data_IF_934291684864
#
_entry.id   IF_934291684864
#
_cell.length_a   1.000
_cell.length_b   1.000
_cell.length_c   1.000
_cell.angle_alpha   90.00
_cell.angle_beta   90.00
_cell.angle_gamma   90.00
#
_symmetry.space_group_name_H-M   'P 1'
#
loop_
_entity.id
_entity.type
_entity.pdbx_description
1 polymer ?
#
# COMPACT_ATOMS: atom_id res chain seq x y z
N UNK A 1 -17.30 -16.78 96.51
CA UNK A 1 -16.56 -16.84 95.39
C UNK A 1 -17.43 -17.40 94.75
N UNK A 2 -18.66 -17.19 93.52
CA UNK A 2 -19.54 -17.49 92.52
C UNK A 2 -19.90 -16.27 92.21
N UNK A 3 -19.55 -16.37 90.31
CA UNK A 3 -19.82 -15.56 89.58
C UNK A 3 -21.57 -15.28 89.24
N UNK A 4 -21.74 -14.31 88.93
CA UNK A 4 -23.21 -14.04 88.16
C UNK A 4 -22.74 -13.04 87.01
N UNK A 5 -22.08 -13.13 86.04
CA UNK A 5 -22.37 -12.66 85.05
C UNK A 5 -23.54 -12.15 84.09
N UNK A 6 -23.82 -10.69 84.63
CA UNK A 6 -25.17 -10.76 83.86
C UNK A 6 -25.02 -8.80 82.99
N UNK A 7 -23.95 -8.62 82.11
CA UNK A 7 -23.86 -7.45 81.05
C UNK A 7 -24.88 -7.57 80.29
N UNK A 8 -25.79 -6.89 80.06
CA UNK A 8 -26.84 -6.40 79.32
C UNK A 8 -26.15 -5.79 77.97
N UNK A 9 -26.58 -6.01 76.84
CA UNK A 9 -26.16 -6.57 75.11
C UNK A 9 -26.84 -4.69 74.93
N UNK A 10 -25.92 -3.71 75.16
CA UNK A 10 -26.53 -2.35 74.69
C UNK A 10 -25.95 -2.63 72.80
N UNK A 11 -27.00 -2.04 72.15
CA UNK A 11 -26.91 -2.39 70.83
C UNK A 11 -25.97 -1.11 70.04
N UNK A 12 -24.63 -1.91 69.44
CA UNK A 12 -23.77 -0.91 68.77
C UNK A 12 -24.41 -0.06 68.04
N UNK A 13 -24.02 1.08 68.14
CA UNK A 13 -24.63 2.35 66.92
C UNK A 13 -24.54 1.77 65.78
N UNK A 14 -25.80 1.57 65.14
CA UNK A 14 -25.32 1.70 63.33
C UNK A 14 -24.57 2.54 62.95
N UNK A 15 -23.72 2.37 61.62
CA UNK A 15 -22.86 3.52 60.85
C UNK A 15 -23.89 4.48 60.25
N UNK A 16 -23.80 5.41 60.14
CA UNK A 16 -24.77 5.89 59.56
C UNK A 16 -24.41 5.49 57.58
N UNK A 17 -26.10 5.63 57.43
CA UNK A 17 -25.54 5.38 56.11
C UNK A 17 -25.55 6.65 54.99
N UNK A 18 -23.72 5.57 54.21
CA UNK A 18 -23.08 6.42 53.47
C UNK A 18 -23.64 6.11 52.22
N UNK A 19 -24.71 5.78 51.84
CA UNK A 19 -25.54 4.76 50.00
C UNK A 19 -25.73 6.17 49.33
N UNK A 20 -25.98 7.12 49.54
CA UNK A 20 -25.72 8.32 48.70
C UNK A 20 -24.89 9.20 48.13
N UNK A 21 -23.29 8.96 48.81
CA UNK A 21 -22.55 10.19 48.54
C UNK A 21 -21.84 9.40 47.14
N UNK A 22 -21.90 7.85 47.22
CA UNK A 22 -20.94 7.32 46.34
C UNK A 22 -21.71 7.09 45.10
N UNK A 23 -23.00 7.66 44.58
CA UNK A 23 -23.39 7.46 43.28
C UNK A 23 -23.21 9.26 42.31
N UNK A 24 -22.68 10.00 42.80
CA UNK A 24 -22.28 10.99 42.22
C UNK A 24 -20.82 11.22 42.37
N UNK A 25 -19.75 10.88 42.64
CA UNK A 25 -18.54 10.92 42.66
C UNK A 25 -18.33 9.65 41.55
N UNK A 26 -19.11 8.49 41.76
CA UNK A 26 -18.91 7.62 40.51
C UNK A 26 -19.89 8.09 38.93
N UNK A 27 -20.25 8.80 38.89
CA UNK A 27 -20.52 10.14 37.71
C UNK A 27 -20.07 11.01 37.38
N UNK A 28 -19.59 12.07 38.43
CA UNK A 28 -18.53 12.63 38.02
C UNK A 28 -17.10 12.10 37.38
N UNK A 29 -16.58 10.62 37.74
CA UNK A 29 -15.21 10.03 37.03
C UNK A 29 -15.77 9.70 36.08
N UNK A 30 -16.93 9.16 35.55
CA UNK A 30 -17.89 8.77 34.54
C UNK A 30 -17.48 10.09 33.10
N UNK A 31 -18.05 11.07 33.75
CA UNK A 31 -18.02 12.57 33.05
C UNK A 31 -16.58 12.64 32.74
N UNK A 32 -15.64 12.68 33.67
CA UNK A 32 -14.29 13.21 33.29
C UNK A 32 -13.51 12.00 32.59
N UNK A 33 -13.87 10.91 32.27
CA UNK A 33 -13.30 9.87 31.31
C UNK A 33 -13.70 10.10 30.24
N UNK A 34 -15.08 10.86 29.68
CA UNK A 34 -15.68 10.66 28.72
C UNK A 34 -14.83 12.02 27.91
N UNK A 35 -14.71 12.92 29.44
CA UNK A 35 -14.18 14.43 27.97
C UNK A 35 -12.73 13.87 28.04
N UNK A 36 -12.25 13.37 28.72
CA UNK A 36 -11.00 12.81 28.22
C UNK A 36 -10.77 12.03 26.80
N UNK A 37 -11.57 11.07 26.66
CA UNK A 37 -11.58 10.23 25.21
C UNK A 37 -11.86 11.07 23.98
N UNK A 38 -12.59 11.85 24.47
CA UNK A 38 -13.35 12.89 23.34
C UNK A 38 -12.02 13.87 23.16
N UNK A 39 -11.25 14.10 24.14
CA UNK A 39 -10.56 15.26 24.11
C UNK A 39 -9.14 14.20 22.78
N UNK A 40 -8.81 13.31 23.83
CA UNK A 40 -7.85 12.18 22.64
C UNK A 40 -8.24 12.08 21.32
N UNK A 41 -9.72 11.72 21.07
CA UNK A 41 -10.51 11.39 19.51
C UNK A 41 -10.21 12.74 18.85
N UNK A 42 -10.23 13.95 19.01
CA UNK A 42 -10.47 15.01 19.01
C UNK A 42 -8.68 15.35 18.19
N UNK A 43 -7.66 14.72 18.93
CA UNK A 43 -6.46 15.14 19.07
C UNK A 43 -5.48 13.97 18.09
N UNK A 44 -5.97 12.64 17.76
CA UNK A 44 -5.67 11.31 17.35
C UNK A 44 -5.21 11.96 15.41
N UNK A 45 -5.94 12.70 15.13
CA UNK A 45 -5.68 13.18 13.62
C UNK A 45 -4.77 14.20 13.51
N UNK A 46 -4.31 15.11 14.55
CA UNK A 46 -3.52 15.74 14.78
C UNK A 46 -1.83 15.23 14.98
N UNK A 47 -1.32 14.07 14.57
CA UNK A 47 -0.79 12.86 14.90
C UNK A 47 0.09 13.68 13.91
N UNK A 48 1.33 13.79 13.67
CA UNK A 48 2.52 13.86 12.84
C UNK A 48 2.69 12.15 11.91
N UNK A 49 2.45 11.97 10.32
CA UNK A 49 2.82 11.85 9.38
C UNK A 49 3.52 11.87 8.06
N UNK A 50 4.31 10.78 7.76
CA UNK A 50 5.09 11.66 6.64
C UNK A 50 3.97 11.61 5.28
N UNK A 51 3.65 12.04 4.43
CA UNK A 51 3.51 11.57 2.93
C UNK A 51 4.36 11.37 2.08
N UNK A 52 4.04 10.95 0.62
CA UNK A 52 4.67 10.15 -0.11
C UNK A 52 5.38 11.02 -0.88
N UNK A 53 5.84 12.46 -0.77
CA UNK A 53 6.46 12.45 -1.48
C UNK A 53 7.55 13.19 -0.57
N UNK A 54 7.68 13.11 1.19
CA UNK A 54 8.46 13.14 2.30
C UNK A 54 7.81 14.78 2.79
N UNK A 55 6.82 15.15 2.96
CA UNK A 55 6.32 16.12 3.51
C UNK A 55 5.82 15.54 5.11
N UNK A 56 6.13 16.49 5.79
CA UNK A 56 5.05 16.28 7.07
C UNK A 56 3.74 16.99 7.27
N UNK A 57 2.90 16.28 7.75
CA UNK A 57 1.33 16.11 7.33
C UNK A 57 0.90 15.45 8.50
N UNK A 58 -0.86 16.11 9.02
CA UNK A 58 -1.06 15.68 10.27
C UNK A 58 -1.87 13.80 9.74
N UNK A 59 -2.15 13.53 10.06
CA UNK A 59 -2.65 12.52 9.80
C UNK A 59 -4.48 12.67 9.40
N UNK A 60 -4.78 13.40 9.93
CA UNK A 60 -6.52 14.50 9.48
C UNK A 60 -5.74 15.22 8.09
N UNK A 61 -4.85 15.64 7.66
CA UNK A 61 -4.60 16.22 6.23
C UNK A 61 -3.95 15.05 5.59
N UNK A 62 -3.48 13.98 5.88
CA UNK A 62 -3.34 12.52 4.99
C UNK A 62 -4.65 12.04 4.43
N UNK A 63 -5.50 11.93 5.58
CA UNK A 63 -6.70 11.63 5.01
C UNK A 63 -7.85 12.88 4.11
N UNK A 64 -7.85 14.00 4.44
CA UNK A 64 -8.67 15.19 3.60
C UNK A 64 -7.75 14.94 2.20
N UNK A 65 -6.48 14.97 1.61
CA UNK A 65 -5.70 14.71 0.79
C UNK A 65 -6.42 13.37 0.07
N UNK A 66 -6.28 12.10 0.69
CA UNK A 66 -6.78 10.70 0.36
C UNK A 66 -8.26 11.18 -0.21
N UNK A 67 -9.33 11.98 0.97
CA UNK A 67 -10.37 11.89 -0.32
C UNK A 67 -10.73 13.05 -1.38
N UNK A 68 -9.79 13.93 -1.32
CA UNK A 68 -9.92 14.67 -1.94
C UNK A 68 -9.28 14.46 -3.56
N UNK A 69 -8.15 13.00 -3.85
CA UNK A 69 -7.83 12.13 -4.58
C UNK A 69 -8.66 11.42 -5.35
N UNK A 70 -9.76 10.83 -4.10
CA UNK A 70 -10.75 9.74 -4.57
C UNK A 70 -11.83 10.22 -5.39
N UNK A 71 -12.40 11.40 -4.99
CA UNK A 71 -12.88 12.55 -5.41
C UNK A 71 -12.94 13.04 -6.74
N UNK A 72 -11.92 13.51 -7.21
CA UNK A 72 -11.28 13.72 -8.39
C UNK A 72 -11.16 12.20 -9.58
N UNK A 73 -10.62 11.15 -8.41
CA UNK A 73 -10.21 9.94 -9.71
C UNK A 73 -11.72 9.35 -10.00
N UNK A 74 -12.77 10.09 -9.25
CA UNK A 74 -13.89 9.05 -9.40
C UNK A 74 -14.51 10.04 -10.76
N UNK A 75 -14.68 11.50 -10.37
CA UNK A 75 -15.00 12.25 -11.15
C UNK A 75 -14.28 12.14 -12.80
N UNK A 76 -13.36 11.74 -12.92
CA UNK A 76 -12.50 11.35 -14.50
C UNK A 76 -13.09 10.34 -14.50
N UNK A 77 -13.15 9.14 -13.82
CA UNK A 77 -13.88 7.82 -14.15
C UNK A 77 -15.18 8.27 -14.15
N UNK A 78 -15.71 8.37 -13.91
CA UNK A 78 -17.65 8.87 -14.44
C UNK A 78 -17.15 10.05 -15.77
N UNK A 79 -16.56 10.68 -15.96
CA UNK A 79 -16.01 11.04 -17.69
C UNK A 79 -15.58 9.84 -18.54
N UNK A 80 -15.30 8.71 -18.02
CA UNK A 80 -14.79 7.39 -19.00
C UNK A 80 -13.37 7.65 -19.04
N UNK A 81 -12.34 8.50 -18.40
CA UNK A 81 -10.82 8.70 -18.40
C UNK A 81 -10.45 6.81 -17.64
N UNK A 82 -9.77 6.57 -18.63
CA UNK A 82 -8.69 4.91 -18.16
C UNK A 82 -7.49 5.21 -17.71
N UNK A 83 -7.40 7.00 -17.35
CA UNK A 83 -6.17 7.15 -16.67
C UNK A 83 -5.66 6.03 -15.27
N UNK A 84 -6.46 6.25 -14.19
CA UNK A 84 -6.28 5.31 -13.36
C UNK A 84 -6.60 4.03 -13.21
N UNK A 85 -6.98 3.16 -14.20
CA UNK A 85 -7.07 1.84 -14.61
C UNK A 85 -5.87 0.88 -14.06
N UNK A 86 -5.52 0.24 -13.35
CA UNK A 86 -4.46 -0.51 -13.10
C UNK A 86 -4.47 -2.22 -13.82
N UNK A 87 -3.16 -2.55 -13.93
CA UNK A 87 -3.01 -3.90 -14.63
C UNK A 87 -3.06 -5.10 -13.42
N UNK A 88 -3.87 -5.66 -14.11
CA UNK A 88 -4.23 -6.74 -12.99
C UNK A 88 -2.45 -7.44 -12.97
N UNK A 89 -2.45 -7.76 -11.39
CA UNK A 89 -1.33 -8.68 -11.13
C UNK A 89 -0.92 -9.56 -11.69
N UNK A 90 -1.77 -10.55 -11.97
CA UNK A 90 -0.91 -11.87 -12.77
C UNK A 90 -0.64 -11.61 -14.69
N UNK A 91 -1.10 -10.70 -14.65
CA UNK A 91 -0.45 -10.31 -16.22
C UNK A 91 0.98 -9.80 -16.20
N UNK A 92 1.03 -8.68 -15.09
CA UNK A 92 2.18 -8.08 -14.72
C UNK A 92 3.66 -9.15 -14.28
N UNK A 93 3.04 -10.28 -14.00
CA UNK A 93 3.68 -11.36 -13.21
C UNK A 93 3.58 -12.41 -14.30
N UNK A 94 3.13 -12.63 -15.31
CA UNK A 94 2.95 -13.21 -16.41
C UNK A 94 4.33 -12.59 -17.23
N UNK A 95 4.22 -11.53 -17.12
CA UNK A 95 5.32 -11.26 -18.70
C UNK A 95 6.78 -10.96 -17.97
N UNK A 96 6.84 -10.12 -16.68
CA UNK A 96 7.97 -10.76 -16.16
C UNK A 96 8.81 -12.01 -16.28
N UNK A 97 8.15 -12.94 -15.93
CA UNK A 97 7.97 -14.22 -15.91
C UNK A 97 8.72 -14.63 -17.07
N UNK A 98 7.55 -14.29 -18.53
CA UNK A 98 7.89 -14.90 -19.45
C UNK A 98 9.21 -14.19 -20.27
N UNK A 99 9.20 -13.04 -20.17
CA UNK A 99 10.46 -12.62 -20.45
C UNK A 99 12.17 -12.96 -19.60
N UNK A 100 11.47 -13.72 -18.35
CA UNK A 100 13.08 -13.26 -17.56
C UNK A 100 13.12 -15.67 -18.26
N UNK A 101 12.05 -16.00 -18.37
CA UNK A 101 12.59 -17.57 -18.44
C UNK A 101 13.12 -17.83 -20.01
N UNK A 102 12.34 -16.46 -21.12
CA UNK A 102 13.54 -17.09 -22.27
C UNK A 102 14.72 -16.27 -22.23
N UNK A 103 14.70 -15.09 -21.76
CA UNK A 103 16.39 -14.52 -21.82
C UNK A 103 17.24 -15.14 -20.37
N UNK A 104 16.91 -15.78 -19.31
CA UNK A 104 18.16 -15.94 -18.56
C UNK A 104 18.25 -16.98 -19.32
N UNK A 105 18.01 -18.38 -19.55
CA UNK A 105 18.80 -19.72 -20.39
C UNK A 105 19.30 -19.36 -21.82
N UNK A 106 19.01 -17.93 -22.25
CA UNK A 106 19.91 -17.73 -23.36
C UNK A 106 21.12 -16.88 -22.93
N UNK A 107 21.00 -15.69 -22.20
CA UNK A 107 22.25 -14.92 -21.43
C UNK A 107 22.56 -15.89 -20.66
N UNK A 108 22.76 -17.16 -20.05
CA UNK A 108 23.36 -17.53 -19.68
C UNK A 108 24.63 -18.56 -20.00
N UNK A 109 23.80 -19.25 -21.28
CA UNK A 109 24.55 -19.85 -22.43
C UNK A 109 25.74 -18.93 -22.85
N UNK A 110 25.00 -17.31 -23.46
CA UNK A 110 26.22 -16.78 -23.76
C UNK A 110 27.64 -16.24 -23.02
N UNK A 111 26.80 -16.14 -22.15
CA UNK A 111 27.72 -16.23 -20.73
C UNK A 111 28.88 -16.85 -20.77
N UNK A 112 28.19 -18.29 -20.87
CA UNK A 112 29.00 -19.46 -20.47
C UNK A 112 29.91 -19.69 -21.80
N UNK A 113 29.34 -19.25 -23.23
CA UNK A 113 30.60 -19.58 -24.18
C UNK A 113 31.66 -18.61 -24.30
N UNK A 114 31.09 -17.29 -24.06
CA UNK A 114 32.45 -16.10 -23.39
C UNK A 114 33.54 -16.44 -22.43
N UNK A 115 32.62 -17.20 -21.11
CA UNK A 115 33.86 -17.64 -20.54
C UNK A 115 34.34 -19.05 -20.74
N UNK A 116 33.83 -19.58 -21.76
CA UNK A 116 34.68 -20.91 -21.77
C UNK A 116 34.29 -21.83 -20.68
N UNK A 117 33.20 -21.56 -20.05
CA UNK A 117 32.65 -23.01 -19.12
C UNK A 117 32.37 -24.40 -19.38
N UNK A 118 33.32 -25.14 -18.67
CA UNK A 118 33.21 -26.55 -18.57
C UNK A 118 31.92 -27.17 -17.89
N UNK A 119 31.02 -27.61 -18.21
CA UNK A 119 29.95 -27.95 -18.19
C UNK A 119 30.41 -29.17 -16.75
N UNK A 120 31.49 -29.62 -17.33
CA UNK A 120 31.48 -30.79 -16.59
C UNK A 120 31.84 -30.63 -15.03
N UNK A 121 32.36 -29.08 -15.11
CA UNK A 121 33.02 -28.70 -13.17
C UNK A 121 31.74 -27.54 -12.90
N UNK A 122 30.93 -28.71 -12.28
CA UNK A 122 29.27 -27.65 -11.93
C UNK A 122 29.61 -26.20 -11.06
N UNK A 123 31.04 -26.41 -9.90
CA UNK A 123 31.47 -25.46 -9.62
C UNK A 123 32.47 -24.64 -9.77
N UNK A 124 32.90 -24.58 -11.25
CA UNK A 124 33.39 -23.69 -11.53
C UNK A 124 33.12 -22.32 -11.88
N UNK A 125 34.21 -21.87 -11.11
CA UNK A 125 34.35 -20.43 -11.32
C UNK A 125 34.05 -19.57 -12.57
N UNK A 126 34.36 -19.73 -14.05
CA UNK A 126 33.52 -19.73 -15.22
C UNK A 126 32.26 -19.59 -15.18
N UNK A 127 31.52 -20.61 -14.94
CA UNK A 127 30.01 -20.90 -14.31
C UNK A 127 29.46 -20.33 -13.42
N UNK A 128 29.92 -20.09 -12.30
CA UNK A 128 29.46 -19.06 -11.28
C UNK A 128 29.27 -17.60 -11.74
N UNK A 129 30.30 -17.20 -12.66
CA UNK A 129 30.32 -15.58 -12.96
C UNK A 129 29.34 -15.78 -14.20
N UNK A 130 29.11 -16.42 -15.12
CA UNK A 130 28.44 -16.47 -16.00
C UNK A 130 27.11 -16.31 -15.70
N UNK A 131 26.58 -17.17 -14.67
CA UNK A 131 25.23 -17.13 -14.14
C UNK A 131 24.73 -15.45 -13.58
N UNK A 132 26.01 -14.77 -13.03
CA UNK A 132 25.75 -13.69 -12.32
C UNK A 132 25.66 -13.00 -13.16
N UNK A 133 26.39 -12.48 -14.16
CA UNK A 133 26.00 -11.64 -14.81
C UNK A 133 25.02 -11.79 -15.88
N UNK A 134 24.60 -13.36 -16.49
CA UNK A 134 23.37 -13.26 -17.18
C UNK A 134 22.15 -13.03 -15.91
N UNK A 135 22.17 -13.05 -15.01
CA UNK A 135 21.07 -12.33 -13.70
C UNK A 135 21.10 -11.08 -13.57
N UNK A 136 22.61 -10.78 -13.59
CA UNK A 136 22.49 -9.04 -13.39
C UNK A 136 21.71 -8.23 -15.03
N UNK A 137 22.44 -9.23 -16.13
CA UNK A 137 22.04 -8.49 -17.08
C UNK A 137 19.96 -8.26 -17.66
N UNK A 138 19.90 -10.24 -17.34
CA UNK A 138 18.25 -10.03 -17.74
C UNK A 138 17.49 -9.17 -16.54
N UNK A 139 17.92 -9.08 -15.30
CA UNK A 139 17.41 -8.61 -14.25
C UNK A 139 17.29 -6.91 -14.14
N UNK A 140 18.74 -6.71 -14.77
CA UNK A 140 19.00 -5.19 -14.46
C UNK A 140 18.24 -4.57 -15.58
N UNK A 141 18.06 -5.22 -17.34
CA UNK A 141 17.10 -4.74 -18.20
C UNK A 141 15.63 -4.87 -18.26
N UNK A 142 15.19 -5.68 -17.37
CA UNK A 142 13.64 -5.97 -16.99
C UNK A 142 13.45 -4.74 -15.78
N UNK A 143 14.34 -4.19 -14.89
CA UNK A 143 14.04 -3.14 -14.12
C UNK A 143 14.19 -2.03 -14.32
N UNK A 144 15.39 -2.02 -15.67
CA UNK A 144 15.57 -0.67 -16.22
C UNK A 144 14.16 -0.54 -16.97
N UNK A 145 13.69 -1.22 -17.94
CA UNK A 145 12.75 -1.13 -18.82
C UNK A 145 11.43 -1.01 -17.96
N UNK A 146 11.24 -1.66 -16.42
CA UNK A 146 10.36 -1.33 -15.70
C UNK A 146 9.88 -0.18 -15.22
N UNK A 147 11.12 0.54 -14.20
CA UNK A 147 11.07 2.10 -14.04
C UNK A 147 11.52 3.35 -15.03
N UNK A 148 11.73 2.75 -16.21
CA UNK A 148 11.11 3.94 -17.57
C UNK A 148 10.24 3.76 -17.37
N UNK A 149 9.62 2.28 -17.40
CA UNK A 149 8.11 2.90 -18.10
C UNK A 149 7.38 3.26 -16.92
N UNK A 150 7.43 3.10 -15.05
CA UNK A 150 6.99 3.65 -14.43
C UNK A 150 7.19 5.13 -14.59
N UNK A 151 8.35 6.28 -14.64
CA UNK A 151 8.35 7.39 -14.60
C UNK A 151 7.66 7.96 -16.02
N UNK A 152 7.20 6.82 -17.07
CA UNK A 152 6.30 7.64 -18.06
C UNK A 152 4.96 7.52 -17.60
N UNK A 153 4.74 6.83 -16.82
CA UNK A 153 3.74 7.28 -15.73
C UNK A 153 2.59 8.75 -15.89
N UNK A 154 3.55 9.95 -15.87
CA UNK A 154 3.26 11.07 -15.08
C UNK A 154 2.79 11.34 -16.99
N UNK A 155 3.34 11.16 -17.59
CA UNK A 155 3.04 11.57 -19.12
C UNK A 155 1.70 10.91 -19.92
N UNK A 156 1.12 10.46 -19.20
CA UNK A 156 -0.32 9.65 -19.88
C UNK A 156 -1.69 10.24 -19.66
N UNK A 157 -2.13 10.33 -21.27
CA UNK A 157 -3.14 11.20 -21.34
C UNK A 157 -4.95 10.14 -21.02
N UNK A 158 -5.13 11.09 -21.32
CA UNK A 158 -7.01 10.22 -20.57
C UNK A 158 -7.42 8.81 -20.77
N UNK A 159 -6.92 8.87 -22.37
CA UNK A 159 -6.94 7.70 -23.15
C UNK A 159 -6.21 6.07 -22.81
N UNK A 160 -4.88 6.92 -21.99
CA UNK A 160 -4.20 5.52 -21.46
C UNK A 160 -3.05 5.52 -22.75
N UNK A 161 -2.96 6.65 -23.52
CA UNK A 161 -1.88 6.64 -24.61
C UNK A 161 -0.26 7.71 -23.98
N UNK A 162 0.30 7.48 -24.82
CA UNK A 162 1.44 8.92 -24.97
C UNK A 162 1.11 9.25 -25.91
N UNK A 163 0.76 10.80 -25.83
CA UNK A 163 0.92 11.66 -26.87
C UNK A 163 1.55 12.72 -27.17
N UNK A 164 2.71 12.46 -28.26
CA UNK A 164 4.03 12.59 -28.66
C UNK A 164 4.15 14.46 -28.79
N UNK A 165 3.18 14.90 -28.73
CA UNK A 165 2.94 16.48 -28.66
C UNK A 165 3.37 16.96 -27.14
N UNK A 166 2.48 16.21 -26.43
CA UNK A 166 2.53 16.96 -25.22
C UNK A 166 3.84 16.41 -24.21
N UNK A 167 4.62 15.70 -24.53
CA UNK A 167 5.38 15.21 -24.11
C UNK A 167 6.54 16.03 -23.79
N UNK A 168 7.32 16.19 -22.87
CA UNK A 168 8.84 17.04 -22.49
C UNK A 168 9.69 16.88 -23.29
N UNK A 169 10.34 17.49 -23.95
CA UNK A 169 11.94 17.01 -24.55
C UNK A 169 12.40 15.73 -23.84
N UNK A 170 12.58 15.82 -22.22
CA UNK A 170 12.87 15.03 -21.77
C UNK A 170 12.39 13.54 -21.66
N UNK A 171 11.29 13.46 -21.64
CA UNK A 171 10.28 12.84 -22.00
C UNK A 171 10.21 12.03 -23.54
N UNK A 172 10.54 12.91 -24.43
CA UNK A 172 10.89 12.43 -25.76
C UNK A 172 12.26 11.56 -25.85
N UNK A 173 13.04 11.95 -24.97
CA UNK A 173 14.35 11.82 -24.94
C UNK A 173 14.89 10.31 -24.22
N UNK A 174 13.85 9.87 -22.91
CA UNK A 174 13.72 8.55 -22.44
C UNK A 174 12.80 7.77 -23.10
N UNK A 175 12.22 7.99 -24.00
CA UNK A 175 11.86 7.25 -24.62
C UNK A 175 12.45 6.23 -26.03
N UNK A 176 13.07 7.36 -26.43
CA UNK A 176 14.13 7.16 -27.53
C UNK A 176 15.54 6.10 -26.83
N UNK A 177 15.76 6.55 -25.56
CA UNK A 177 17.04 5.44 -24.77
C UNK A 177 15.91 4.15 -24.57
N UNK A 178 14.69 4.16 -24.09
CA UNK A 178 14.15 2.97 -24.52
C UNK A 178 14.30 2.05 -25.81
N UNK A 179 13.53 2.66 -26.85
CA UNK A 179 13.46 2.00 -28.19
C UNK A 179 14.90 1.79 -28.62
N UNK A 180 16.09 2.51 -28.31
CA UNK A 180 17.40 2.44 -28.73
C UNK A 180 17.66 0.92 -27.75
N UNK A 181 17.27 1.00 -26.47
CA UNK A 181 17.96 -0.57 -25.67
C UNK A 181 17.14 -1.64 -25.84
N UNK A 182 15.76 -1.80 -26.31
CA UNK A 182 14.88 -2.28 -26.57
C UNK A 182 15.41 -3.19 -28.26
N UNK A 183 15.90 -2.14 -29.22
CA UNK A 183 16.23 -2.66 -30.32
C UNK A 183 17.85 -2.89 -30.63
N UNK A 184 18.53 -2.80 -29.62
CA UNK A 184 20.31 -3.24 -29.11
C UNK A 184 19.54 -4.95 -28.48
N UNK A 185 18.82 -4.62 -27.69
CA UNK A 185 18.16 -6.49 -26.86
C UNK A 185 17.82 -7.23 -28.23
N UNK A 186 17.07 -6.96 -29.08
CA UNK A 186 16.80 -7.43 -30.20
C UNK A 186 18.02 -7.68 -31.38
N UNK A 187 18.91 -6.42 -31.54
CA UNK A 187 20.34 -6.89 -32.50
C UNK A 187 21.34 -8.03 -31.64
N UNK A 188 21.25 -7.92 -29.98
CA UNK A 188 22.15 -8.52 -30.14
C UNK A 188 21.91 -10.64 -30.02
N UNK A 189 19.96 -10.04 -29.93
CA UNK A 189 19.62 -11.80 -30.17
C UNK A 189 19.12 -12.26 -31.35
N UNK A 190 19.38 -11.52 -32.37
CA UNK A 190 19.19 -11.81 -33.40
C UNK A 190 20.80 -12.20 -33.98
N UNK A 191 21.90 -11.79 -33.34
CA UNK A 191 23.65 -12.11 -33.49
C UNK A 191 23.66 -13.10 -33.09
N UNK A 192 23.09 -13.44 -32.00
CA UNK A 192 23.75 -14.39 -31.19
C UNK A 192 22.85 -15.46 -32.18
N UNK A 193 21.45 -16.19 -32.77
CA UNK A 193 20.28 -16.73 -32.66
C UNK A 193 21.31 -17.39 -34.25
N UNK A 194 21.40 -16.59 -34.89
CA UNK A 194 22.23 -16.57 -35.94
C UNK A 194 23.57 -17.55 -36.16
N UNK A 195 24.28 -16.59 -35.22
CA UNK A 195 25.73 -17.62 -35.08
C UNK A 195 25.96 -18.73 -34.80
N UNK A 196 24.50 -19.21 -33.41
CA UNK A 196 24.73 -20.89 -32.97
C UNK A 196 23.58 -21.65 -34.58
N UNK A 197 22.61 -20.61 -35.18
CA UNK A 197 22.34 -21.49 -36.51
C UNK A 197 23.20 -21.47 -37.70
N UNK A 198 24.43 -20.92 -37.50
CA UNK A 198 25.17 -21.16 -38.93
C UNK A 198 26.18 -22.45 -38.34
N UNK A 199 26.62 -22.28 -37.06
CA UNK A 199 27.39 -22.95 -36.42
C UNK A 199 27.12 -24.80 -36.63
N UNK A 200 25.95 -24.82 -36.47
CA UNK A 200 24.89 -26.06 -36.44
C UNK A 200 24.65 -26.62 -37.98
N UNK A 201 25.16 -25.76 -38.82
CA UNK A 201 25.39 -26.13 -40.76
C UNK A 201 23.77 -25.72 -41.14
N UNK A 202 23.08 -25.13 -40.47
CA UNK A 202 21.57 -24.36 -40.70
C UNK A 202 21.64 -23.40 -41.66
N UNK A 203 22.06 -23.13 -42.41
CA UNK A 203 22.13 -21.31 -42.88
C UNK A 203 21.31 -20.52 -43.03
N UNK A 204 20.24 -21.25 -44.11
CA UNK A 204 19.44 -20.86 -44.69
C UNK A 204 18.17 -20.70 -43.49
N UNK A 205 18.10 -21.72 -42.67
CA UNK A 205 16.92 -21.22 -41.28
C UNK A 205 17.60 -20.72 -40.31
N UNK A 206 19.03 -20.53 -40.07
CA UNK A 206 19.11 -19.89 -39.06
C UNK A 206 18.62 -18.02 -39.40
N UNK A 207 18.58 -17.60 -40.35
CA UNK A 207 18.49 -16.26 -40.67
C UNK A 207 16.76 -15.92 -40.23
N UNK A 208 16.09 -16.94 -40.15
CA UNK A 208 15.07 -17.37 -40.33
C UNK A 208 14.59 -17.45 -38.78
N UNK A 209 14.93 -17.96 -38.37
CA UNK A 209 15.27 -18.42 -36.57
C UNK A 209 15.34 -17.35 -35.59
N UNK A 210 16.51 -16.67 -36.49
CA UNK A 210 16.92 -15.24 -35.60
C UNK A 210 16.04 -14.33 -35.67
N UNK A 211 15.78 -13.75 -36.93
CA UNK A 211 14.55 -13.27 -36.98
C UNK A 211 13.49 -13.44 -36.20
N UNK A 212 12.67 -14.43 -36.26
CA UNK A 212 11.47 -15.00 -35.36
C UNK A 212 11.66 -14.72 -33.83
N UNK A 213 13.35 -15.31 -33.42
CA UNK A 213 13.44 -15.28 -31.74
C UNK A 213 13.72 -13.55 -31.35
N UNK A 214 14.59 -12.75 -32.14
CA UNK A 214 14.71 -11.66 -31.80
C UNK A 214 13.31 -10.78 -31.98
N UNK A 215 12.39 -10.99 -32.61
CA UNK A 215 11.34 -10.61 -32.96
C UNK A 215 10.46 -10.66 -31.62
N UNK A 216 10.36 -11.92 -31.02
CA UNK A 216 9.47 -12.37 -30.05
C UNK A 216 10.37 -11.72 -28.58
N UNK A 217 11.69 -11.29 -28.68
CA UNK A 217 12.53 -10.81 -27.60
C UNK A 217 12.06 -9.27 -27.50
N UNK A 218 11.97 -8.60 -28.72
CA UNK A 218 11.42 -7.66 -28.73
C UNK A 218 10.02 -6.99 -28.45
N UNK A 219 9.61 -7.40 -28.78
CA UNK A 219 7.97 -8.12 -28.53
C UNK A 219 7.71 -8.02 -27.14
N UNK A 220 8.46 -8.95 -26.15
CA UNK A 220 8.06 -9.28 -24.76
C UNK A 220 8.97 -7.88 -23.73
N UNK A 221 9.83 -7.37 -24.30
CA UNK A 221 10.39 -6.01 -23.79
C UNK A 221 10.06 -5.04 -23.94
N UNK A 222 9.07 -5.04 -24.64
CA UNK A 222 7.81 -3.74 -25.35
C UNK A 222 6.26 -4.21 -24.23
N UNK A 223 6.40 -5.21 -24.22
CA UNK A 223 5.30 -5.85 -22.85
C UNK A 223 5.76 -5.33 -21.54
N UNK A 224 6.57 -5.72 -21.22
CA UNK A 224 7.35 -4.98 -19.52
C UNK A 224 7.01 -3.22 -20.00
N UNK A 225 7.56 -2.96 -20.70
CA UNK A 225 7.73 -1.61 -20.22
C UNK A 225 6.00 -1.14 -20.60
N UNK A 226 5.42 -1.79 -21.64
CA UNK A 226 4.13 -0.89 -21.87
C UNK A 226 2.84 -1.82 -20.38
N UNK A 227 3.37 -2.61 -19.68
CA UNK A 227 2.50 -3.30 -18.52
C UNK A 227 2.73 -2.59 -17.03
N UNK A 228 4.56 -2.03 -17.38
CA UNK A 228 4.96 -0.73 -16.23
C UNK A 228 3.88 0.17 -16.05
N UNK A 229 3.86 0.95 -18.10
CA UNK A 229 3.37 2.15 -18.58
C UNK A 229 1.95 2.34 -18.28
N UNK A 230 1.04 1.22 -18.23
CA UNK A 230 -0.38 0.90 -18.14
C UNK A 230 -0.83 1.19 -16.72
N UNK A 231 -0.22 0.42 -15.98
CA UNK A 231 -0.37 0.28 -14.73
C UNK A 231 -0.93 1.74 -13.68
N UNK A 232 -1.79 1.95 -13.91
CA UNK A 232 -2.08 3.17 -12.60
C UNK A 232 -1.74 4.57 -12.91
N UNK A 233 -1.99 5.52 -12.12
CA UNK A 233 -1.37 6.84 -12.17
C UNK A 233 -0.85 6.96 -10.47
N UNK A 234 -0.11 7.82 -10.71
CA UNK A 234 0.93 8.27 -10.02
C UNK A 234 -0.37 8.66 -8.74
N UNK A 235 -1.40 9.68 -9.10
CA UNK A 235 -2.34 9.95 -8.10
C UNK A 235 -3.23 8.64 -7.60
N UNK A 236 -2.84 7.42 -7.89
CA UNK A 236 -3.55 6.29 -7.61
C UNK A 236 -2.82 5.83 -6.51
N UNK A 237 -1.54 5.79 -6.46
CA UNK A 237 0.22 5.61 -5.84
C UNK A 237 -0.26 6.57 -4.97
N UNK A 238 -0.33 7.61 -4.68
CA UNK A 238 -0.31 8.75 -3.65
C UNK A 238 -1.42 8.62 -2.70
N UNK A 239 -2.88 8.43 -3.14
CA UNK A 239 -4.28 7.87 -2.79
C UNK A 239 -4.10 6.64 -2.07
N UNK A 240 -3.29 5.57 -2.72
CA UNK A 240 -2.78 4.35 -1.82
C UNK A 240 -2.16 4.65 -0.34
N UNK A 241 -0.93 5.00 -0.40
CA UNK A 241 -0.24 5.63 0.69
C UNK A 241 -1.41 6.73 1.37
N UNK A 242 -1.68 7.77 1.41
CA UNK A 242 -2.38 8.64 2.37
C UNK A 242 -3.20 7.56 2.93
N UNK A 243 -4.21 7.08 2.12
CA UNK A 243 -5.12 6.03 3.02
C UNK A 243 -4.37 4.89 3.53
N UNK A 244 -3.39 4.13 3.48
CA UNK A 244 -2.68 3.36 4.39
C UNK A 244 -2.40 4.35 5.35
N UNK A 245 -1.48 5.18 5.37
CA UNK A 245 -0.91 6.00 6.53
C UNK A 245 -2.17 6.55 7.95
N UNK A 246 -2.99 6.65 6.81
CA UNK A 246 -3.98 7.50 7.81
C UNK A 246 -5.09 6.19 8.84
N UNK A 247 -5.08 5.34 8.00
CA UNK A 247 -6.00 4.44 8.79
C UNK A 247 -5.51 3.65 10.24
N UNK A 248 -4.71 3.43 10.30
CA UNK A 248 -4.62 3.32 12.12
C UNK A 248 -5.39 4.64 13.13
N UNK A 249 -5.15 5.94 12.60
CA UNK A 249 -5.28 6.75 13.31
C UNK A 249 -6.72 7.10 13.22
N UNK A 250 -7.54 6.61 11.98
CA UNK A 250 -8.49 6.57 12.21
C UNK A 250 -9.23 5.42 12.53
N UNK A 251 -8.97 4.15 12.67
CA UNK A 251 -9.10 3.63 13.71
C UNK A 251 -9.20 3.54 14.62
N UNK A 252 -8.07 4.27 15.49
CA UNK A 252 -8.04 4.50 16.85
C UNK A 252 -8.98 5.67 17.16
N UNK A 253 -8.93 6.78 16.46
CA UNK A 253 -10.34 7.78 16.52
C UNK A 253 -11.46 6.82 16.72
N UNK A 254 -12.07 6.04 16.15
CA UNK A 254 -13.32 5.38 16.24
C UNK A 254 -13.53 4.57 17.50
N UNK A 255 -12.65 3.82 17.77
CA UNK A 255 -12.38 3.28 19.23
C UNK A 255 -12.57 3.83 20.53
N UNK A 256 -11.90 5.52 20.16
CA UNK A 256 -12.00 6.29 21.44
C UNK A 256 -13.60 6.82 21.29
N UNK A 257 -13.97 6.90 20.21
CA UNK A 257 -15.23 7.88 20.46
C UNK A 257 -16.57 6.61 21.18
N UNK A 258 -16.26 5.12 20.16
CA UNK A 258 -16.76 4.09 20.69
C UNK A 258 -17.05 3.99 22.29
N UNK A 259 -15.95 4.31 22.64
CA UNK A 259 -15.64 4.09 24.36
C UNK A 259 -16.07 4.66 24.88
N UNK A 260 -15.85 6.18 23.99
CA UNK A 260 -16.70 7.40 24.98
C UNK A 260 -18.43 7.49 25.09
N UNK A 261 -18.68 6.78 23.84
CA UNK A 261 -20.27 6.66 23.17
C UNK A 261 -20.77 5.28 24.05
N UNK A 262 -20.08 4.33 24.55
CA UNK A 262 -20.37 3.21 26.02
C UNK A 262 -20.67 4.07 27.24
N UNK A 263 -19.51 4.68 27.70
CA UNK A 263 -19.46 5.33 29.10
C UNK A 263 -20.15 6.29 28.99
N UNK A 264 -20.88 7.21 27.63
CA UNK A 264 -22.12 8.19 28.02
C UNK A 264 -23.59 7.20 28.15
N UNK A 265 -23.45 6.30 27.20
CA UNK A 265 -24.58 5.04 28.12
C UNK A 265 -25.00 4.76 29.24
N UNK A 266 -23.58 4.39 29.99
CA UNK A 266 -23.92 3.90 31.08
C UNK A 266 -24.16 5.52 32.17
N UNK A 267 -23.25 6.43 31.58
CA UNK A 267 -23.90 7.51 32.95
C UNK A 267 -25.33 8.04 32.72
N UNK A 268 -25.86 7.94 31.59
CA UNK A 268 -27.45 8.07 30.90
C UNK A 268 -28.01 7.46 32.28
N UNK A 269 -27.91 5.90 31.71
CA UNK A 269 -28.39 4.83 33.27
C UNK A 269 -28.11 4.54 34.43
N UNK A 270 -27.23 5.08 34.82
CA UNK A 270 -26.94 5.68 36.38
C UNK A 270 -28.05 6.87 36.30
N UNK A 271 -27.77 8.19 35.76
CA UNK A 271 -28.55 9.24 36.11
C UNK A 271 -29.77 8.92 36.31
N UNK A 272 -30.60 7.47 35.17
CA UNK A 272 -32.06 7.35 35.42
C UNK A 272 -32.13 6.45 36.29
N UNK A 273 -31.42 6.20 37.35
CA UNK A 273 -31.26 4.59 38.28
C UNK A 273 -31.15 5.51 39.61
N UNK A 274 -30.37 6.20 39.85
CA UNK A 274 -30.47 7.39 40.61
C UNK A 274 -31.32 8.03 41.40
N UNK A 275 -32.46 8.21 40.04
CA UNK A 275 -33.77 8.93 39.78
C UNK A 275 -33.41 10.49 40.55
N UNK A 276 -32.95 11.83 40.04
CA UNK A 276 -32.78 13.21 40.23
C UNK A 276 -34.24 12.76 39.77
N UNK A 277 -35.46 12.78 40.63
CA UNK A 277 -36.85 12.88 40.96
C UNK A 277 -36.81 14.75 41.01
N UNK A 278 -37.47 15.41 39.58
CA UNK A 278 -37.58 16.08 39.30
C UNK A 278 -37.51 17.33 40.45
N UNK A 279 -37.04 18.19 40.88
CA UNK A 279 -36.98 19.55 42.08
C UNK A 279 -38.23 20.13 41.87
N UNK A 280 -39.14 19.71 41.37
CA UNK A 280 -40.41 20.37 41.18
C UNK A 280 -41.83 20.18 41.42
N UNK A 281 -42.19 19.12 41.96
CA UNK A 281 -43.63 18.72 42.17
C UNK A 281 -43.57 18.87 43.49
N UNK A 282 -44.12 20.22 43.80
CA UNK A 282 -44.85 20.59 44.93
C UNK A 282 -45.78 19.86 45.52
N UNK A 283 -46.11 19.08 46.96
CA UNK A 283 -47.60 18.33 46.85
C UNK A 283 -48.34 19.30 47.00
N UNK A 284 -49.49 19.40 46.47
CA UNK A 284 -50.56 20.00 46.69
C UNK A 284 -51.48 19.60 48.16
N UNK A 285 -51.72 20.10 49.18
CA UNK A 285 -52.38 20.16 50.00
C UNK A 285 -53.44 19.80 49.78
N UNK A 286 -54.39 18.81 50.66
CA UNK A 286 -56.08 18.34 50.04
C UNK A 286 -56.93 19.02 50.41
N UNK A 287 -58.02 18.78 49.38
CA UNK A 287 -59.42 19.46 50.20
C UNK A 287 -59.49 17.93 50.42
#
# INVERSE_FOLDING_TARGET
MYSNDETRYLPSPRPPAEARGGSTVAGERLLARIRELQYLSARVLDEPVVGPHGQNLTAGEAQARADLLDDLIELEQVRGSLRHRRVNRLTRVLTLLAVTIVDLPIMLWLASSVFNVDWSDPLGLPLAISVVISVLATGGAATALHHLGHNQRQHKNHRRQLVWAELTTGAKLSLVTVGLLVGLMGVVMFVRVYTEGVLSGLSDLAVLLAVLVALVMVVSATLVFWTAFRDGSLDQDDLRHYSETARPHLLAKRRLEDEAYELRCQYDLLCRRTGEAEPGRVPTPAD
#
